data_IF_653762266038
#
_entry.id   IF_653762266038
#
_cell.length_a   1.000
_cell.length_b   1.000
_cell.length_c   1.000
_cell.angle_alpha   90.00
_cell.angle_beta   90.00
_cell.angle_gamma   90.00
#
_symmetry.space_group_name_H-M   'P 1'
#
loop_
_entity.id
_entity.type
_entity.pdbx_description
1 polymer ?
#
# COMPACT_ATOMS: atom_id res chain seq x y z
N UNK A 1 68.36 9.37 -28.93
CA UNK A 1 69.02 10.51 -28.04
C UNK A 1 67.46 10.63 -27.36
N UNK A 2 66.74 11.26 -26.38
CA UNK A 2 66.22 11.61 -25.42
C UNK A 2 65.72 13.15 -25.74
N UNK A 3 64.51 14.41 -25.47
CA UNK A 3 63.37 13.13 -25.18
C UNK A 3 62.17 13.24 -25.39
N UNK A 4 60.89 14.22 -25.91
CA UNK A 4 60.14 14.37 -24.53
C UNK A 4 58.59 13.95 -24.89
N UNK A 5 58.06 14.37 -23.45
CA UNK A 5 56.22 14.75 -23.71
C UNK A 5 56.22 16.41 -23.12
N UNK A 6 55.22 16.89 -23.76
CA UNK A 6 53.78 17.51 -22.61
C UNK A 6 52.29 16.82 -23.15
N UNK A 7 51.60 17.06 -22.49
CA UNK A 7 50.48 17.13 -22.94
C UNK A 7 49.54 18.60 -21.76
N UNK A 8 49.06 19.18 -22.23
CA UNK A 8 47.09 18.93 -21.60
C UNK A 8 45.53 18.99 -22.03
N UNK A 9 44.99 18.67 -22.07
CA UNK A 9 43.68 18.90 -21.81
C UNK A 9 42.67 18.88 -23.47
N UNK A 10 41.65 18.37 -23.54
CA UNK A 10 40.47 18.70 -22.27
C UNK A 10 39.81 17.60 -22.76
N UNK A 11 39.24 17.05 -21.38
CA UNK A 11 37.25 16.82 -21.31
C UNK A 11 36.96 15.72 -22.39
N UNK A 12 37.06 14.72 -22.24
CA UNK A 12 36.07 13.51 -22.83
C UNK A 12 35.50 13.44 -21.90
N UNK A 13 34.11 13.47 -21.85
CA UNK A 13 33.02 13.15 -20.27
C UNK A 13 32.75 11.87 -19.96
N UNK A 14 33.49 11.54 -18.65
CA UNK A 14 33.35 10.32 -18.07
C UNK A 14 31.83 10.58 -17.73
N UNK A 15 31.03 9.28 -18.65
CA UNK A 15 29.70 9.33 -18.31
C UNK A 15 29.58 7.77 -17.33
N UNK A 16 29.10 7.70 -16.19
CA UNK A 16 29.28 7.02 -15.05
C UNK A 16 28.19 6.04 -15.75
N UNK A 17 27.94 4.80 -16.11
CA UNK A 17 27.01 4.00 -16.61
C UNK A 17 26.06 3.79 -15.09
N UNK A 18 24.80 4.47 -15.22
CA UNK A 18 24.23 3.86 -14.51
C UNK A 18 24.21 2.56 -13.83
N UNK A 19 24.36 2.14 -12.79
CA UNK A 19 24.14 0.89 -11.83
C UNK A 19 22.84 0.81 -11.42
N UNK A 20 22.37 -0.17 -12.43
CA UNK A 20 21.32 -0.31 -13.07
C UNK A 20 21.15 -1.41 -11.79
N UNK A 21 21.29 -1.28 -10.29
CA UNK A 21 20.38 -2.26 -9.40
C UNK A 21 18.99 -2.89 -9.63
N UNK A 22 18.89 -3.92 -10.56
CA UNK A 22 17.85 -4.69 -10.79
C UNK A 22 17.84 -5.63 -9.81
N UNK A 23 17.43 -5.02 -8.28
CA UNK A 23 17.47 -6.27 -6.66
C UNK A 23 15.86 -7.21 -7.35
N UNK A 24 15.94 -8.05 -8.40
CA UNK A 24 14.73 -8.85 -8.78
C UNK A 24 15.08 -9.74 -7.32
N UNK A 25 15.13 -8.98 -6.45
CA UNK A 25 14.98 -9.88 -5.14
C UNK A 25 13.84 -10.50 -4.63
N UNK A 26 13.35 -11.63 -6.03
CA UNK A 26 12.18 -12.09 -5.81
C UNK A 26 11.85 -12.97 -4.60
N UNK A 27 12.72 -12.50 -3.50
CA UNK A 27 12.53 -13.65 -1.97
C UNK A 27 10.55 -13.20 -2.12
N UNK A 28 10.06 -14.15 -1.78
CA UNK A 28 8.65 -14.33 -1.45
C UNK A 28 8.89 -13.72 0.47
N UNK A 29 8.79 -12.29 0.51
CA UNK A 29 9.25 -11.82 1.60
C UNK A 29 7.93 -12.16 2.41
N UNK A 30 7.99 -12.75 3.52
CA UNK A 30 7.58 -13.71 4.73
C UNK A 30 6.29 -12.67 5.48
N UNK A 31 5.59 -13.12 6.38
CA UNK A 31 5.09 -12.30 6.74
C UNK A 31 5.84 -11.12 7.89
N UNK A 32 5.32 -9.77 7.95
CA UNK A 32 6.10 -8.51 8.44
C UNK A 32 5.31 -8.64 9.97
N UNK A 33 6.61 -9.01 11.00
CA UNK A 33 6.06 -8.84 12.31
C UNK A 33 6.38 -7.62 13.15
N UNK A 34 7.26 -6.52 12.32
CA UNK A 34 7.55 -4.81 12.82
C UNK A 34 6.73 -4.03 12.78
N UNK A 35 6.12 -3.21 13.76
CA UNK A 35 5.26 -2.13 13.34
C UNK A 35 6.02 -1.07 12.71
N UNK A 36 7.17 -0.87 12.70
CA UNK A 36 8.15 -0.08 12.11
C UNK A 36 7.73 0.21 10.75
N UNK A 37 8.11 -1.30 9.76
CA UNK A 37 7.96 -1.38 8.94
C UNK A 37 7.04 -1.42 8.04
N UNK A 38 5.71 -2.01 8.66
CA UNK A 38 4.02 -1.93 7.96
C UNK A 38 4.19 -0.34 7.99
N UNK A 39 4.66 0.51 8.99
CA UNK A 39 4.23 2.10 9.20
C UNK A 39 4.81 2.81 7.83
N UNK A 40 6.42 1.88 7.69
CA UNK A 40 6.73 2.86 6.22
C UNK A 40 6.81 2.64 5.16
N UNK A 41 5.76 1.36 5.02
CA UNK A 41 5.02 0.76 3.51
C UNK A 41 3.61 2.09 3.39
N UNK A 42 3.23 2.58 4.59
CA UNK A 42 1.82 3.46 3.87
C UNK A 42 2.31 4.48 3.49
N UNK A 43 1.53 4.99 2.29
CA UNK A 43 1.73 5.99 1.32
C UNK A 43 1.74 7.35 2.56
N UNK A 44 2.45 8.20 2.17
CA UNK A 44 2.80 9.61 2.60
C UNK A 44 1.49 10.59 3.18
N UNK A 45 0.23 10.90 2.34
CA UNK A 45 -0.95 10.74 2.31
C UNK A 45 -1.62 10.56 3.73
N UNK A 46 -1.62 9.17 3.52
CA UNK A 46 -2.09 8.17 4.57
C UNK A 46 -1.64 8.23 5.31
N UNK A 47 -0.10 8.44 5.54
CA UNK A 47 1.07 8.20 6.99
C UNK A 47 0.76 9.57 7.94
N UNK A 48 0.72 10.52 6.98
CA UNK A 48 0.69 11.81 7.63
C UNK A 48 -0.72 12.16 8.05
N UNK A 49 -1.93 11.85 7.45
CA UNK A 49 -3.23 11.64 8.52
C UNK A 49 -3.43 10.83 9.61
N UNK A 50 -2.65 9.97 10.02
CA UNK A 50 -2.60 8.87 10.98
C UNK A 50 -1.79 9.26 12.42
N UNK A 51 -2.71 8.66 13.39
CA UNK A 51 -2.49 8.86 14.84
C UNK A 51 -2.74 7.75 15.43
N UNK A 52 -2.40 7.77 16.89
CA UNK A 52 -2.72 6.48 17.60
C UNK A 52 -2.24 5.16 16.98
N UNK A 53 -1.98 5.01 16.44
CA UNK A 53 -1.00 3.73 15.52
C UNK A 53 -0.53 2.59 16.52
N UNK A 54 -1.58 1.78 16.84
CA UNK A 54 -1.15 0.72 18.06
C UNK A 54 -0.77 -0.84 17.00
N UNK A 55 0.37 -2.22 17.71
CA UNK A 55 -0.37 -3.19 17.26
C UNK A 55 -1.51 -3.75 17.62
N UNK A 56 -2.20 -4.30 16.49
CA UNK A 56 -3.85 -5.00 16.55
C UNK A 56 -3.92 -6.28 17.04
N UNK A 57 -3.56 -7.12 15.99
CA UNK A 57 -3.50 -8.41 16.02
C UNK A 57 -2.26 -9.20 14.81
N UNK A 58 -2.51 -10.37 14.66
CA UNK A 58 -1.90 -11.30 13.22
C UNK A 58 -2.86 -11.45 12.89
N UNK A 59 -2.22 -11.37 10.93
CA UNK A 59 -3.20 -12.12 10.13
C UNK A 59 -3.04 -13.80 10.41
N UNK A 60 -3.33 -14.42 9.50
CA UNK A 60 -3.45 -16.09 9.39
C UNK A 60 -1.84 -16.95 8.94
N UNK A 61 -1.13 -15.62 8.03
CA UNK A 61 -0.35 -16.37 8.01
C UNK A 61 0.89 -15.87 8.97
N UNK A 62 0.55 -14.85 9.86
CA UNK A 62 1.07 -14.33 10.69
C UNK A 62 1.78 -13.14 10.58
N UNK A 63 1.46 -12.42 9.86
CA UNK A 63 1.90 -10.79 9.58
C UNK A 63 1.44 -9.92 10.07
N UNK A 64 1.76 -8.69 10.96
CA UNK A 64 1.18 -8.16 12.05
C UNK A 64 0.38 -6.83 11.50
N UNK A 65 -0.91 -7.13 12.02
CA UNK A 65 -1.69 -6.10 11.99
C UNK A 65 -1.72 -4.75 12.82
N UNK A 66 -1.32 -3.77 12.02
CA UNK A 66 -1.44 -2.24 12.93
C UNK A 66 -3.03 -1.75 12.74
N UNK A 67 -3.39 -1.23 13.91
CA UNK A 67 -4.61 -0.14 13.71
C UNK A 67 -4.12 0.93 13.75
N UNK A 68 -4.41 2.09 12.95
CA UNK A 68 -4.62 3.46 13.01
C UNK A 68 -5.72 4.43 12.91
N UNK A 69 -5.91 5.18 14.04
CA UNK A 69 -6.49 6.21 13.74
C UNK A 69 -6.51 7.01 12.87
N UNK A 70 -7.60 7.96 11.93
CA UNK A 70 -7.23 8.90 10.92
C UNK A 70 -7.84 10.12 12.16
N UNK A 71 -6.97 11.40 11.83
CA UNK A 71 -6.77 12.52 12.22
C UNK A 71 -7.87 13.00 12.31
N UNK A 72 -9.29 13.50 13.16
CA UNK A 72 -10.59 13.93 12.93
C UNK A 72 -10.44 15.90 12.16
N UNK A 73 -8.90 16.46 12.36
CA UNK A 73 -8.56 17.71 11.25
C UNK A 73 -8.07 17.28 10.05
N UNK A 74 -8.50 15.94 9.49
CA UNK A 74 -7.73 15.57 7.87
C UNK A 74 -8.47 15.28 7.05
N UNK A 75 -8.71 15.97 5.70
CA UNK A 75 -9.24 15.63 4.62
C UNK A 75 -10.03 13.63 4.55
N UNK A 76 -9.04 13.13 4.85
CA UNK A 76 -9.61 11.60 4.70
C UNK A 76 -10.62 11.33 6.22
N UNK A 77 -10.37 11.68 6.85
CA UNK A 77 -12.04 11.79 7.96
C UNK A 77 -13.29 12.07 7.26
N UNK A 78 -13.53 12.59 6.53
CA UNK A 78 -14.37 13.25 5.55
C UNK A 78 -15.48 11.61 4.92
N UNK A 79 -14.43 10.25 4.93
CA UNK A 79 -15.12 9.36 3.75
C UNK A 79 -15.39 8.49 4.75
N UNK A 80 -15.83 8.74 6.07
CA UNK A 80 -15.93 7.76 7.14
C UNK A 80 -17.57 8.26 7.39
N UNK A 81 -18.28 7.76 8.29
CA UNK A 81 -19.28 7.86 9.12
C UNK A 81 -19.15 8.08 10.32
N UNK A 82 -20.11 8.67 11.12
CA UNK A 82 -19.68 9.26 12.94
C UNK A 82 -19.13 8.37 13.57
N UNK A 83 -19.44 6.96 13.12
CA UNK A 83 -18.86 5.68 14.03
C UNK A 83 -17.62 5.53 13.41
N UNK A 84 -16.78 5.78 12.56
CA UNK A 84 -15.70 5.32 11.57
C UNK A 84 -14.88 6.63 11.68
N UNK A 85 -13.56 6.08 12.03
CA UNK A 85 -12.29 6.93 11.97
C UNK A 85 -11.17 5.66 11.73
N UNK A 86 -10.92 4.90 11.17
CA UNK A 86 -10.25 3.76 11.47
C UNK A 86 -9.50 3.22 10.38
N UNK A 87 -8.26 2.31 10.32
CA UNK A 87 -7.82 1.79 9.61
C UNK A 87 -6.86 1.01 10.10
N UNK A 88 -6.89 -0.35 9.25
CA UNK A 88 -5.74 -1.42 9.76
C UNK A 88 -4.85 -1.74 8.37
N UNK A 89 -3.51 -2.12 8.65
CA UNK A 89 -2.71 -2.40 8.05
C UNK A 89 -1.75 -3.62 8.01
N UNK A 90 -1.14 -4.01 6.72
CA UNK A 90 -0.17 -5.39 7.40
C UNK A 90 0.39 -5.52 5.97
N UNK A 91 1.33 -5.74 6.07
CA UNK A 91 2.44 -6.42 4.73
C UNK A 91 2.41 -8.11 4.95
N UNK A 92 2.11 -8.40 3.83
CA UNK A 92 2.44 -10.32 3.55
C UNK A 92 2.28 -9.91 1.69
N UNK A 93 3.08 -10.78 1.34
CA UNK A 93 3.42 -10.51 0.17
C UNK A 93 2.86 -11.87 -0.57
N UNK A 94 2.94 -12.91 0.36
CA UNK A 94 2.07 -14.46 -0.26
C UNK A 94 0.47 -14.18 -0.08
N UNK A 95 0.33 -13.28 1.15
CA UNK A 95 -1.60 -13.10 1.31
C UNK A 95 -2.21 -12.09 0.13
N UNK A 96 -1.35 -10.96 0.26
CA UNK A 96 -2.07 -9.89 -0.64
C UNK A 96 -2.31 -10.41 -2.02
N UNK A 97 -1.24 -11.43 -2.78
CA UNK A 97 -0.76 -12.21 -4.38
C UNK A 97 -2.39 -12.96 -4.08
N UNK A 98 -2.81 -13.87 -3.03
CA UNK A 98 -3.61 -14.59 -2.81
C UNK A 98 -4.80 -13.60 -2.96
N UNK A 99 -5.17 -12.80 -1.97
CA UNK A 99 -6.16 -12.17 -2.20
C UNK A 99 -6.65 -11.35 -3.36
N UNK A 100 -6.13 -10.61 -4.05
CA UNK A 100 -6.29 -9.65 -5.36
C UNK A 100 -6.44 -10.65 -6.42
N UNK A 101 -5.68 -12.08 -6.90
CA UNK A 101 -6.33 -13.26 -7.48
C UNK A 101 -7.93 -13.71 -6.90
N UNK A 102 -8.27 -13.86 -5.73
CA UNK A 102 -9.29 -14.33 -4.98
C UNK A 102 -10.71 -13.53 -5.48
N UNK A 103 -10.65 -11.85 -5.13
CA UNK A 103 -11.33 -11.07 -5.87
C UNK A 103 -11.89 -11.88 -7.43
N UNK A 104 -10.97 -11.64 -7.95
CA UNK A 104 -11.38 -12.28 -9.81
C UNK A 104 -11.51 -13.58 -9.90
N UNK A 105 -11.59 -14.20 -9.05
CA UNK A 105 -11.93 -16.20 -9.18
C UNK A 105 -13.27 -16.30 -8.60
N UNK A 106 -13.95 -15.18 -7.95
CA UNK A 106 -15.11 -16.11 -6.70
C UNK A 106 -16.06 -14.83 -6.96
N UNK A 107 -17.51 -14.91 -7.38
CA UNK A 107 -18.50 -13.99 -7.26
C UNK A 107 -19.07 -14.25 -6.01
N UNK A 108 -18.51 -13.49 -5.17
CA UNK A 108 -18.89 -13.33 -3.23
C UNK A 108 -19.99 -12.44 -2.84
N UNK A 109 -20.85 -12.19 -4.31
CA UNK A 109 -22.04 -11.19 -3.65
C UNK A 109 -21.95 -9.88 -2.74
N UNK A 110 -22.40 -8.70 -3.68
CA UNK A 110 -22.73 -7.93 -3.05
C UNK A 110 -21.28 -6.62 -2.58
N UNK A 111 -20.77 -6.44 -3.53
CA UNK A 111 -18.87 -6.17 -4.23
C UNK A 111 -19.22 -5.95 -5.06
N UNK A 112 -18.24 -4.49 -4.84
CA UNK A 112 -17.21 -4.24 -6.08
C UNK A 112 -15.55 -4.05 -5.87
N UNK A 113 -15.48 -4.65 -6.73
CA UNK A 113 -13.89 -4.50 -7.17
C UNK A 113 -13.38 -3.33 -8.08
N UNK A 114 -12.45 -2.46 -7.75
CA UNK A 114 -11.61 -1.79 -8.49
C UNK A 114 -10.13 -1.80 -8.68
N UNK A 115 -9.69 -2.51 -9.42
CA UNK A 115 -8.45 -2.88 -9.45
C UNK A 115 -7.70 -1.52 -10.68
N UNK A 116 -6.49 -1.22 -10.43
CA UNK A 116 -5.49 -0.60 -11.29
C UNK A 116 -4.93 -1.46 -12.44
N UNK A 117 -4.98 -0.61 -13.53
CA UNK A 117 -5.00 -0.77 -15.05
C UNK A 117 -3.59 -2.02 -14.92
N UNK A 118 -2.53 -1.98 -14.45
CA UNK A 118 -1.88 -2.86 -14.40
C UNK A 118 -2.43 -4.26 -13.87
N UNK A 119 -3.51 -4.37 -12.62
CA UNK A 119 -3.81 -4.82 -12.21
C UNK A 119 -3.21 -6.19 -11.44
N UNK A 120 -2.30 -5.21 -10.71
CA UNK A 120 -1.40 -5.69 -9.35
C UNK A 120 -1.41 -4.74 -8.07
N UNK A 121 -2.62 -3.89 -8.36
CA UNK A 121 -3.39 -3.69 -6.83
C UNK A 121 -5.04 -3.52 -7.22
N UNK A 122 -5.60 -3.13 -6.38
CA UNK A 122 -7.30 -3.36 -5.76
C UNK A 122 -8.15 -3.03 -4.82
N UNK A 123 -8.97 -2.49 -4.68
CA UNK A 123 -9.83 -2.46 -3.65
C UNK A 123 -11.14 -3.46 -3.85
N UNK A 124 -11.56 -4.27 -3.09
CA UNK A 124 -12.97 -5.02 -2.92
C UNK A 124 -13.43 -4.22 -1.93
N UNK A 125 -14.75 -3.63 -2.18
CA UNK A 125 -15.59 -2.43 -1.58
C UNK A 125 -16.62 -3.42 -1.56
N UNK A 126 -17.20 -3.79 0.29
CA UNK A 126 -18.06 -4.40 0.40
C UNK A 126 -19.10 -3.12 1.17
N UNK A 127 -20.51 -3.49 -0.07
CA UNK A 127 -21.67 -2.49 0.72
C UNK A 127 -22.33 -3.37 2.01
N UNK A 128 -21.95 -3.93 3.01
CA UNK A 128 -22.53 -4.80 4.09
C UNK A 128 -23.72 -4.31 4.80
N UNK A 129 -24.09 -5.79 4.63
CA UNK A 129 -25.67 -6.24 5.09
C UNK A 129 -26.31 -5.57 6.09
N UNK A 130 -25.38 -4.61 7.20
CA UNK A 130 -25.75 -3.94 8.21
C UNK A 130 -25.80 -2.74 8.16
N UNK A 131 -25.48 -2.33 7.17
CA UNK A 131 -25.72 -0.64 6.68
C UNK A 131 -24.04 -0.22 6.96
N UNK A 132 -23.26 -0.95 6.91
CA UNK A 132 -21.37 -0.07 7.10
C UNK A 132 -21.07 -0.37 6.09
N UNK A 133 -20.74 0.22 4.75
CA UNK A 133 -19.22 0.06 4.12
C UNK A 133 -17.94 -0.01 4.38
N UNK A 134 -17.67 -0.93 3.75
CA UNK A 134 -15.82 -1.42 4.07
C UNK A 134 -14.90 -1.69 3.26
N UNK A 135 -13.95 -1.02 2.84
CA UNK A 135 -13.38 -1.18 1.77
C UNK A 135 -11.65 -2.03 2.14
N UNK A 136 -11.09 -3.24 1.19
CA UNK A 136 -9.91 -3.89 1.51
C UNK A 136 -8.82 -3.47 0.90
N UNK A 137 -8.14 -3.15 0.59
CA UNK A 137 -6.84 -2.38 -0.62
C UNK A 137 -6.11 -3.29 -0.31
N UNK A 138 -5.45 -3.95 -1.40
CA UNK A 138 -4.76 -4.99 -1.37
C UNK A 138 -3.42 -5.04 -2.59
N UNK A 139 -2.48 -4.75 -2.75
CA UNK A 139 -1.55 -4.42 -3.80
C UNK A 139 -0.19 -6.25 -3.51
N UNK A 140 0.04 -6.50 -4.75
CA UNK A 140 0.45 -8.09 -4.93
C UNK A 140 1.89 -7.93 -4.98
N UNK A 141 2.23 -6.37 -5.19
CA UNK A 141 3.84 -6.33 -5.55
C UNK A 141 4.40 -5.34 -4.31
N UNK A 142 4.18 -5.27 -3.54
CA UNK A 142 4.69 -4.75 -2.19
C UNK A 142 3.95 -5.56 -0.78
N UNK A 143 2.75 -6.15 -1.20
CA UNK A 143 2.14 -7.45 -0.17
C UNK A 143 1.57 -6.21 0.80
N UNK A 144 1.07 -5.01 0.36
CA UNK A 144 0.56 -3.93 1.43
C UNK A 144 -1.07 -4.30 1.45
N UNK A 145 -1.44 -4.30 2.78
CA UNK A 145 -3.07 -4.49 2.51
C UNK A 145 -3.69 -3.68 3.90
N UNK A 146 -4.73 -2.54 3.16
CA UNK A 146 -5.41 -2.26 3.97
C UNK A 146 -6.95 -2.10 4.07
N UNK A 147 -7.63 -1.86 5.22
CA UNK A 147 -8.54 -2.14 5.15
C UNK A 147 -9.93 -0.85 6.01
N UNK A 148 -10.52 -0.42 5.12
CA UNK A 148 -11.18 0.68 5.70
C UNK A 148 -12.74 0.09 6.71
N UNK A 149 -13.12 0.46 7.44
CA UNK A 149 -14.55 0.44 8.17
C UNK A 149 -15.26 1.31 8.51
N UNK A 150 -16.71 1.24 8.34
CA UNK A 150 -18.02 2.39 9.09
C UNK A 150 -17.68 3.64 8.04
N UNK A 151 -17.13 3.53 6.88
CA UNK A 151 -16.95 4.57 5.34
C UNK A 151 -18.92 5.14 5.49
N UNK A 152 -19.12 6.22 4.75
CA UNK A 152 -20.40 6.61 4.25
C UNK A 152 -21.22 5.86 3.07
N UNK A 153 -20.12 5.36 2.46
CA UNK A 153 -20.75 4.86 0.99
C UNK A 153 -19.52 4.22 0.33
N UNK A 154 -19.68 3.57 -0.65
CA UNK A 154 -19.10 2.60 -2.00
C UNK A 154 -18.26 4.10 -2.57
N UNK A 155 -18.61 5.12 -3.18
CA UNK A 155 -17.61 5.61 -3.49
C UNK A 155 -16.95 6.88 -2.61
N UNK A 156 -17.21 7.17 -1.46
CA UNK A 156 -15.99 7.26 -0.19
C UNK A 156 -15.19 6.42 -0.38
N UNK A 157 -15.21 5.10 0.08
CA UNK A 157 -14.53 3.97 -0.47
C UNK A 157 -13.35 4.27 -1.02
N UNK A 158 -13.93 4.59 -2.45
CA UNK A 158 -12.81 5.19 -3.70
C UNK A 158 -12.30 5.85 -3.48
N UNK A 159 -13.01 7.04 -3.14
CA UNK A 159 -12.18 8.39 -2.47
C UNK A 159 -11.44 8.26 -2.13
N UNK A 160 -11.52 7.88 -0.90
CA UNK A 160 -10.15 7.55 0.06
C UNK A 160 -8.96 6.65 -0.07
N UNK A 161 -9.21 6.16 -1.07
CA UNK A 161 -7.54 4.93 -1.49
C UNK A 161 -6.95 6.53 -2.77
N UNK A 162 -8.24 6.64 -3.68
CA UNK A 162 -7.59 7.81 -4.21
C UNK A 162 -6.94 8.90 -3.59
N UNK A 163 -7.54 9.59 -2.72
CA UNK A 163 -6.63 10.58 -1.84
C UNK A 163 -5.57 10.33 -0.96
N UNK A 164 -5.52 8.54 -0.74
CA UNK A 164 -4.18 8.45 -0.20
C UNK A 164 -3.29 7.70 -0.96
N UNK A 165 -3.15 8.12 -2.79
CA UNK A 165 -2.82 7.54 -3.52
C UNK A 165 -2.53 5.86 -4.04
N UNK A 166 -3.40 5.12 -3.30
CA UNK A 166 -3.49 3.81 -3.67
C UNK A 166 -4.43 3.16 -4.98
N UNK A 167 -5.56 4.27 -5.45
CA UNK A 167 -6.24 3.81 -6.08
C UNK A 167 -5.96 5.14 -7.43
#
# INVERSE_FOLDING_TARGET
MIVLRPSPGNSNVDNPAAAGSTSSTTTTAGPVTDAGTVKAALPTALSSASENCRQSTFTTDGALVISCDIKKSNQLAESFSEYGNRFTASLDLKQAKKTLLGYGEYDYGNYTLVENDSRTAGVNISDGATGQVSGSYVNMETGLTIDVYSMTDSAAVTSFFKKTGLL
#
